data_IF_951350839057
#
_entry.id   IF_951350839057
#
_cell.length_a   1.000
_cell.length_b   1.000
_cell.length_c   1.000
_cell.angle_alpha   90.00
_cell.angle_beta   90.00
_cell.angle_gamma   90.00
#
_symmetry.space_group_name_H-M   'P 1'
#
loop_
_entity.id
_entity.type
_entity.pdbx_description
1 polymer ?
#
# COMPACT_ATOMS: atom_id res chain seq x y z
N UNK A 1 -22.86 10.28 -2.00
CA UNK A 1 -22.21 9.07 -1.62
C UNK A 1 -20.96 10.30 -0.28
N UNK A 2 -21.34 9.64 0.87
CA UNK A 2 -20.18 10.24 1.65
C UNK A 2 -18.77 9.72 1.31
N UNK A 3 -17.85 10.64 1.86
CA UNK A 3 -16.55 10.28 1.67
C UNK A 3 -16.31 9.21 2.65
N UNK A 4 -16.64 8.86 3.76
CA UNK A 4 -16.46 7.57 4.17
C UNK A 4 -16.50 5.98 3.61
N UNK A 5 -17.44 6.41 2.76
CA UNK A 5 -17.61 5.27 1.66
C UNK A 5 -16.38 4.74 0.78
N UNK A 6 -15.70 6.08 0.07
CA UNK A 6 -14.71 6.23 -0.65
C UNK A 6 -12.96 5.33 -0.20
N UNK A 7 -13.01 6.12 1.02
CA UNK A 7 -11.52 5.57 1.25
C UNK A 7 -12.02 4.06 1.74
N UNK A 8 -12.66 3.36 2.38
CA UNK A 8 -13.33 2.09 2.90
C UNK A 8 -13.33 1.08 1.37
N UNK A 9 -14.10 1.84 0.62
CA UNK A 9 -14.44 1.13 -1.21
C UNK A 9 -13.02 0.60 -1.39
N UNK A 10 -11.81 1.86 -1.79
CA UNK A 10 -10.85 1.53 -2.16
C UNK A 10 -10.12 0.29 -1.55
N UNK A 11 -9.97 0.25 -0.61
CA UNK A 11 -9.56 -1.17 0.37
C UNK A 11 -10.44 -2.40 0.41
N UNK A 12 -11.44 -2.04 0.64
CA UNK A 12 -12.20 -3.38 0.86
C UNK A 12 -12.50 -3.70 -0.38
N UNK A 13 -12.08 -3.27 -1.68
CA UNK A 13 -12.03 -3.91 -2.85
C UNK A 13 -10.74 -4.14 -2.62
N UNK A 14 -9.60 -4.46 -2.11
CA UNK A 14 -8.08 -5.00 -2.38
C UNK A 14 -8.13 -6.65 -1.72
N UNK A 15 -9.05 -7.03 -1.15
CA UNK A 15 -9.24 -8.43 0.03
C UNK A 15 -10.40 -9.22 -0.23
N UNK A 16 -10.16 -10.13 -1.17
CA UNK A 16 -11.33 -10.95 -1.99
C UNK A 16 -11.39 -11.86 -0.45
N UNK A 17 -10.62 -11.92 0.47
CA UNK A 17 -10.51 -12.24 2.26
C UNK A 17 -10.43 -11.46 3.01
N UNK A 18 -10.33 -11.60 4.36
CA UNK A 18 -10.06 -10.95 5.38
C UNK A 18 -8.61 -10.56 5.41
N UNK A 19 -7.79 -9.26 4.72
CA UNK A 19 -6.33 -9.14 4.87
C UNK A 19 -5.58 -9.66 5.77
N UNK A 20 -4.60 -10.73 5.21
CA UNK A 20 -3.47 -11.52 6.42
C UNK A 20 -2.77 -10.38 6.94
N UNK A 21 -2.49 -10.30 8.09
CA UNK A 21 -1.43 -9.11 8.87
C UNK A 21 0.02 -9.11 8.71
N UNK A 22 0.20 -10.70 8.80
CA UNK A 22 1.20 -11.18 8.81
C UNK A 22 1.40 -11.42 7.55
N UNK A 23 1.25 -11.69 6.31
CA UNK A 23 1.53 -11.50 5.12
C UNK A 23 1.81 -10.04 4.33
N UNK A 24 0.85 -9.09 4.83
CA UNK A 24 1.15 -7.91 4.41
C UNK A 24 2.48 -7.43 5.35
N UNK A 25 2.34 -7.29 6.68
CA UNK A 25 3.85 -7.02 7.13
C UNK A 25 4.94 -7.80 6.71
N UNK A 26 5.03 -8.98 6.27
CA UNK A 26 6.41 -9.88 5.48
C UNK A 26 6.35 -9.20 3.98
N UNK A 27 5.59 -8.68 3.26
CA UNK A 27 5.86 -8.27 1.92
C UNK A 27 6.19 -6.19 2.82
N UNK A 28 5.65 -5.70 3.57
CA UNK A 28 6.34 -4.54 3.69
C UNK A 28 8.08 -4.77 4.05
N UNK A 29 8.24 -5.89 5.02
CA UNK A 29 9.81 -6.10 5.32
C UNK A 29 10.60 -6.13 3.66
N UNK A 30 9.65 -6.81 3.35
CA UNK A 30 10.91 -7.47 1.64
C UNK A 30 10.75 -6.20 0.76
N UNK A 31 9.90 -5.06 0.74
CA UNK A 31 9.84 -4.03 -0.30
C UNK A 31 10.90 -3.12 0.84
N UNK A 32 11.48 -3.35 2.19
CA UNK A 32 12.45 -2.29 2.60
C UNK A 32 13.26 -2.74 2.21
N UNK A 33 13.97 -4.08 1.99
CA UNK A 33 14.99 -4.67 1.44
C UNK A 33 15.11 -4.64 0.04
N UNK A 34 14.34 -4.15 -0.63
CA UNK A 34 14.53 -3.92 -2.06
C UNK A 34 15.71 -2.63 -2.21
N UNK A 35 16.64 -3.46 -3.64
CA UNK A 35 17.89 -2.25 -3.81
C UNK A 35 16.61 -1.32 -4.59
N UNK A 36 17.49 -0.36 -4.77
CA UNK A 36 16.64 0.71 -5.84
C UNK A 36 17.07 0.46 -7.06
N UNK A 37 17.49 -0.98 -8.07
CA UNK A 37 17.32 -1.68 -9.09
C UNK A 37 16.12 -2.38 -9.26
N UNK A 38 15.60 -3.05 -7.99
CA UNK A 38 14.98 -4.08 -8.02
C UNK A 38 13.20 -3.60 -7.77
N UNK A 39 12.89 -2.23 -7.35
CA UNK A 39 11.78 -1.80 -7.65
C UNK A 39 10.68 -2.02 -8.00
N UNK A 40 10.68 -1.99 -9.41
CA UNK A 40 9.96 -2.89 -10.50
C UNK A 40 9.31 -4.27 -10.41
N UNK A 41 10.24 -5.05 -9.91
CA UNK A 41 9.69 -6.10 -8.88
C UNK A 41 8.96 -6.32 -7.84
N UNK A 42 9.60 -5.29 -7.28
CA UNK A 42 8.87 -4.67 -5.53
C UNK A 42 7.01 -4.44 -6.20
N UNK A 43 7.00 -3.36 -7.19
CA UNK A 43 5.64 -2.69 -7.56
C UNK A 43 4.78 -4.70 -8.41
N UNK A 44 5.30 -5.27 -9.30
CA UNK A 44 4.51 -6.12 -9.92
C UNK A 44 4.24 -7.13 -8.64
N UNK A 45 4.70 -7.31 -7.69
CA UNK A 45 4.90 -8.12 -6.60
C UNK A 45 3.72 -7.44 -5.67
N UNK A 46 3.82 -6.68 -5.68
CA UNK A 46 2.68 -5.82 -4.83
C UNK A 46 1.37 -5.44 -5.46
N UNK A 47 1.37 -5.28 -6.63
CA UNK A 47 -0.15 -5.01 -7.15
C UNK A 47 -0.70 -6.39 -7.61
N UNK A 48 0.20 -7.46 -7.69
CA UNK A 48 -0.30 -8.87 -7.73
C UNK A 48 -0.63 -9.34 -6.38
N UNK A 49 -0.14 -8.68 -5.16
CA UNK A 49 -0.44 -9.35 -3.97
C UNK A 49 -2.07 -8.42 -3.50
N UNK A 50 -2.09 -7.50 -4.53
CA UNK A 50 -3.54 -6.69 -3.95
C UNK A 50 -4.76 -6.22 -4.54
N UNK A 51 -4.19 -7.05 -6.29
CA UNK A 51 -5.80 -7.12 -6.97
C UNK A 51 -6.37 -8.43 -6.75
N UNK A 52 -7.26 -8.09 -6.00
CA UNK A 52 -8.33 -9.22 -5.79
C UNK A 52 -9.86 -8.71 -5.36
N UNK A 53 -10.60 -8.15 -6.21
CA UNK A 53 -11.94 -7.67 -6.87
C UNK A 53 -13.03 -8.47 -5.74
N UNK A 54 -13.57 -7.86 -5.18
CA UNK A 54 -15.35 -8.77 -4.23
C UNK A 54 -16.04 -8.87 -5.99
N UNK A 55 -16.30 -8.02 -6.76
CA UNK A 55 -17.58 -7.49 -7.58
C UNK A 55 -16.50 -7.14 -9.08
N UNK A 56 -17.35 -7.57 -10.38
CA UNK A 56 -17.39 -7.80 -11.30
C UNK A 56 -16.79 -5.75 -11.82
N UNK A 57 -18.18 -5.24 -11.36
CA UNK A 57 -17.71 -3.61 -11.69
C UNK A 57 -16.69 -3.13 -11.07
N UNK A 58 -16.57 -3.14 -9.97
CA UNK A 58 -15.39 -2.24 -9.03
C UNK A 58 -14.03 -3.20 -9.31
N UNK A 59 -13.72 -4.49 -10.16
CA UNK A 59 -12.96 -5.10 -10.74
C UNK A 59 -12.59 -4.51 -11.86
N UNK A 60 -13.44 -4.34 -12.60
CA UNK A 60 -13.17 -3.36 -13.83
C UNK A 60 -12.17 -1.96 -13.66
N UNK A 61 -12.87 -1.11 -12.68
CA UNK A 61 -12.03 0.32 -12.15
C UNK A 61 -10.83 -0.26 -11.77
N UNK A 62 -11.08 -0.98 -10.73
CA UNK A 62 -9.78 -1.39 -9.76
C UNK A 62 -8.85 -1.71 -11.16
N UNK A 63 -8.97 -3.12 -11.70
CA UNK A 63 -7.89 -3.26 -12.30
C UNK A 63 -7.31 -2.09 -13.75
N UNK A 64 -8.22 -1.42 -13.85
CA UNK A 64 -7.52 -0.04 -14.79
C UNK A 64 -6.83 0.56 -14.04
N UNK A 65 -6.66 1.34 -12.90
CA UNK A 65 -6.26 1.94 -12.09
C UNK A 65 -4.70 0.76 -12.06
N UNK A 66 -4.61 -0.68 -11.13
CA UNK A 66 -3.53 -0.99 -11.36
C UNK A 66 -2.63 -1.42 -12.95
N UNK A 67 -3.56 -0.96 -13.60
CA UNK A 67 -2.62 -1.22 -15.07
C UNK A 67 -2.12 0.50 -15.32
N UNK A 68 -2.72 1.38 -14.82
CA UNK A 68 -1.70 2.48 -15.30
C UNK A 68 -0.45 2.77 -13.95
N UNK A 69 -0.94 2.38 -12.97
CA UNK A 69 -0.03 2.22 -11.86
C UNK A 69 1.03 1.56 -12.20
N UNK A 70 0.70 -0.16 -13.25
CA UNK A 70 1.86 -0.51 -13.43
C UNK A 70 2.63 -0.15 -14.79
N UNK A 71 1.72 0.61 -15.69
CA UNK A 71 2.19 1.45 -16.03
C UNK A 71 3.28 2.72 -15.90
N UNK A 72 3.40 2.79 -14.68
CA UNK A 72 4.03 4.06 -14.04
C UNK A 72 5.05 3.63 -13.64
N UNK A 73 5.32 2.31 -12.86
CA UNK A 73 6.36 1.40 -12.50
C UNK A 73 7.29 1.09 -13.20
N UNK A 74 6.51 0.73 -14.82
CA UNK A 74 7.66 0.23 -15.91
C UNK A 74 8.27 1.63 -16.63
N UNK A 75 7.88 2.39 -16.11
CA UNK A 75 8.49 3.68 -16.99
C UNK A 75 9.79 3.97 -16.06
N UNK A 76 10.08 3.72 -14.69
CA UNK A 76 11.02 4.27 -13.94
C UNK A 76 10.33 5.48 -12.85
N UNK A 77 8.71 5.46 -13.24
CA UNK A 77 8.35 6.61 -12.21
C UNK A 77 7.77 6.14 -10.81
N UNK A 78 8.65 5.62 -9.91
CA UNK A 78 8.48 4.73 -9.11
C UNK A 78 7.40 5.15 -7.72
N UNK A 79 7.90 6.63 -7.81
CA UNK A 79 7.54 8.01 -6.49
C UNK A 79 6.03 7.92 -7.08
N UNK A 80 5.73 8.51 -7.85
CA UNK A 80 3.84 8.49 -8.54
C UNK A 80 3.51 7.19 -8.67
N UNK A 81 3.99 6.10 -9.39
CA UNK A 81 3.61 5.04 -9.03
C UNK A 81 3.13 4.48 -7.50
N UNK A 82 4.21 4.88 -6.51
CA UNK A 82 3.29 4.82 -4.72
C UNK A 82 2.51 5.29 -4.74
N UNK A 83 2.67 6.92 -4.75
CA UNK A 83 1.85 7.50 -4.92
C UNK A 83 0.26 7.41 -5.04
N UNK A 84 0.51 7.09 -6.38
CA UNK A 84 -0.99 6.53 -6.90
C UNK A 84 -1.60 5.05 -6.16
N UNK A 85 -0.83 4.20 -5.45
CA UNK A 85 -1.18 3.24 -4.25
C UNK A 85 -1.71 4.04 -3.11
N UNK A 86 -0.98 4.63 -2.64
CA UNK A 86 -1.76 5.34 -1.63
C UNK A 86 -3.67 6.06 -1.38
N UNK A 87 -4.07 5.25 -0.60
CA UNK A 87 -5.51 5.96 -0.73
C UNK A 87 -5.67 7.69 -0.28
N UNK A 88 -5.98 8.02 -1.66
CA UNK A 88 -6.60 9.26 -1.46
C UNK A 88 -6.50 10.50 -0.40
N UNK A 89 -7.89 9.99 0.82
CA UNK A 89 -7.56 10.54 2.20
C UNK A 89 -6.49 10.49 2.81
N UNK A 90 -5.66 9.21 2.52
CA UNK A 90 -4.44 9.16 3.54
C UNK A 90 -3.44 10.25 3.38
N UNK A 91 -2.87 10.53 4.83
CA UNK A 91 -1.77 11.17 4.77
C UNK A 91 -0.28 10.61 4.58
N UNK A 92 0.53 11.06 3.57
CA UNK A 92 1.70 9.85 3.82
C UNK A 92 3.02 11.37 3.98
N UNK A 93 4.18 10.98 4.60
CA UNK A 93 4.84 11.54 4.74
C UNK A 93 6.30 10.92 4.13
N UNK A 94 7.53 11.47 4.13
CA UNK A 94 8.87 10.38 3.50
C UNK A 94 10.04 10.98 3.73
N UNK A 95 11.41 10.56 3.83
CA UNK A 95 12.67 11.73 3.81
C UNK A 95 13.25 10.26 3.72
N UNK A 96 14.46 11.38 3.65
CA UNK A 96 16.29 10.63 3.48
C UNK A 96 16.84 10.69 4.63
N UNK A 97 17.43 9.87 4.92
CA UNK A 97 18.05 9.74 6.88
C UNK A 97 19.42 9.99 6.29
N UNK A 98 20.45 10.62 7.01
CA UNK A 98 21.96 10.95 6.78
C UNK A 98 22.93 9.82 6.35
N UNK A 99 22.44 8.66 7.05
CA UNK A 99 23.37 7.68 5.77
C UNK A 99 22.39 6.87 4.46
N UNK A 100 21.99 8.18 4.15
CA UNK A 100 20.83 7.72 2.77
C UNK A 100 19.92 6.80 2.22
N UNK A 101 19.77 5.88 3.27
CA UNK A 101 18.46 5.20 3.92
C UNK A 101 16.98 6.07 3.74
N UNK A 102 16.09 5.44 3.90
CA UNK A 102 14.66 6.29 3.34
C UNK A 102 13.60 5.66 4.51
N UNK A 103 12.83 6.88 5.23
CA UNK A 103 11.87 6.46 6.11
C UNK A 103 10.73 6.91 5.69
N UNK A 104 9.36 6.54 5.84
CA UNK A 104 8.19 6.69 5.63
C UNK A 104 6.65 6.78 7.07
N UNK A 105 6.00 7.14 6.37
CA UNK A 105 4.84 6.72 7.53
C UNK A 105 3.65 7.40 6.54
N UNK A 106 2.73 6.53 7.24
CA UNK A 106 1.24 6.55 6.40
C UNK A 106 0.45 6.00 7.30
N UNK A 107 -0.86 7.44 7.19
CA UNK A 107 -1.95 7.39 8.16
C UNK A 107 -3.39 6.90 7.43
N UNK A 108 -3.88 6.26 7.62
CA UNK A 108 -5.06 5.88 6.73
C UNK A 108 -6.18 6.80 7.32
N UNK A 109 -7.30 7.24 6.65
CA UNK A 109 -8.76 7.60 7.06
C UNK A 109 -9.33 6.76 8.14
N UNK A 110 -9.68 7.01 9.47
CA UNK A 110 -9.88 6.69 10.34
C UNK A 110 -8.84 6.50 11.66
N UNK A 111 -7.33 7.55 10.90
CA UNK A 111 -5.93 7.28 12.18
C UNK A 111 -5.38 6.32 12.31
N UNK A 112 -5.79 5.47 11.50
CA UNK A 112 -4.90 3.86 11.46
C UNK A 112 -3.61 4.30 10.80
N UNK A 113 -2.11 4.41 11.37
CA UNK A 113 -1.34 4.64 10.71
C UNK A 113 0.23 3.57 11.27
N UNK A 114 1.23 3.84 9.98
CA UNK A 114 2.34 3.01 10.60
C UNK A 114 3.58 3.48 9.97
N UNK A 115 4.63 2.89 10.31
CA UNK A 115 5.81 3.65 9.51
C UNK A 115 6.56 2.75 9.22
N UNK A 116 7.32 2.76 8.09
CA UNK A 116 8.36 2.10 7.30
C UNK A 116 9.29 2.05 8.53
N UNK A 117 10.43 0.86 8.17
CA UNK A 117 11.65 0.75 8.51
C UNK A 117 12.81 1.85 7.51
N UNK A 118 13.63 1.84 7.91
CA UNK A 118 14.87 2.15 6.54
C UNK A 118 14.76 1.35 5.44
N UNK A 119 14.30 2.14 4.03
CA UNK A 119 14.06 1.17 3.06
C UNK A 119 15.23 1.51 1.57
N UNK A 120 15.75 0.82 1.12
CA UNK A 120 16.76 1.80 0.10
C UNK A 120 16.14 3.23 -1.05
N UNK A 121 15.16 3.13 -1.35
CA UNK A 121 14.38 3.20 -1.93
C UNK A 121 13.04 4.47 -1.25
N UNK A 122 12.91 5.48 -1.57
CA UNK A 122 11.93 6.31 -1.01
C UNK A 122 10.36 5.67 -1.41
N UNK A 123 9.84 4.85 -2.52
CA UNK A 123 8.84 4.46 -3.36
C UNK A 123 8.45 3.55 -2.29
N UNK A 124 9.98 2.56 -2.13
CA UNK A 124 9.03 1.28 -1.35
C UNK A 124 9.12 1.48 0.11
N UNK A 125 10.07 2.90 1.04
CA UNK A 125 9.51 2.97 2.32
C UNK A 125 8.32 3.47 2.22
N UNK A 126 7.39 4.41 1.59
CA UNK A 126 5.97 4.01 1.35
C UNK A 126 4.98 3.24 1.40
N UNK A 127 5.25 2.40 0.55
CA UNK A 127 4.58 1.23 0.54
C UNK A 127 5.00 0.28 1.12
N UNK A 128 6.01 0.06 1.96
CA UNK A 128 5.96 -0.35 2.87
C UNK A 128 5.04 -0.33 4.10
N UNK A 129 5.40 1.78 4.66
CA UNK A 129 4.25 2.04 5.46
C UNK A 129 2.97 1.49 5.30
N UNK A 130 2.39 1.87 3.88
CA UNK A 130 1.42 1.83 3.64
C UNK A 130 0.57 0.13 4.04
N UNK A 131 1.65 -0.48 3.39
CA UNK A 131 1.30 -1.96 3.49
C UNK A 131 1.38 -2.54 5.51
N UNK A 132 2.21 -1.69 6.29
CA UNK A 132 2.04 -2.22 7.59
C UNK A 132 0.20 -1.53 8.15
N UNK A 133 0.54 -0.11 7.59
CA UNK A 133 -1.31 0.62 8.25
C UNK A 133 -1.64 -0.15 7.48
N UNK A 134 -2.26 -1.22 6.79
CA UNK A 134 -3.23 -1.85 5.92
C UNK A 134 -3.34 -3.11 6.77
N UNK A 135 -2.15 -3.57 7.58
CA UNK A 135 -2.17 -4.85 8.56
C UNK A 135 -2.35 -4.22 9.53
N UNK A 136 -2.11 -2.98 10.20
CA UNK A 136 -2.60 -3.11 11.27
C UNK A 136 -4.01 -2.59 11.41
N UNK A 137 -4.47 -2.03 10.55
CA UNK A 137 -6.55 -1.64 9.84
C UNK A 137 -6.84 -2.32 9.97
N UNK A 138 -6.48 -4.06 9.56
CA UNK A 138 -7.20 -5.33 9.30
C UNK A 138 -7.57 -6.26 11.11
N UNK A 139 -6.36 -6.03 12.06
CA UNK A 139 -6.12 -6.50 13.03
C UNK A 139 -7.03 -5.50 14.08
N UNK A 140 -7.16 -4.44 13.87
CA UNK A 140 -8.20 -3.40 14.79
C UNK A 140 -9.94 -3.79 13.97
N UNK A 141 -10.15 -3.88 12.74
CA UNK A 141 -11.05 -4.23 12.42
C UNK A 141 -11.71 -5.78 13.06
N UNK A 142 -10.85 -6.67 12.66
CA UNK A 142 -10.79 -8.12 13.53
C UNK A 142 -11.09 -8.11 14.69
N UNK A 143 -10.56 -7.45 15.26
CA UNK A 143 -10.94 -7.22 16.99
C UNK A 143 -12.11 -7.10 17.07
N UNK A 144 -12.62 -5.46 16.49
CA UNK A 144 -13.83 -5.09 16.49
C UNK A 144 -14.92 -5.88 16.37
N UNK A 145 -14.83 -6.72 15.27
CA UNK A 145 -15.99 -7.84 14.84
C UNK A 145 -16.06 -9.04 15.87
N UNK A 146 -15.34 -9.53 16.48
CA UNK A 146 -15.19 -10.29 17.71
C UNK A 146 -15.99 -10.53 18.81
N UNK A 147 -16.03 -8.99 19.42
CA UNK A 147 -17.00 -8.32 20.16
C UNK A 147 -18.68 -8.17 19.86
#
# INVERSE_FOLDING_TARGET
MSHEQTGSAWFAGFAGGQPDPERLSALARWCEQLAPTEQRKGFERVLLEIASPHTEEEGGRLNAAFDWIGVLADSGAFESAAVALIPRDAIFTGGRLEDGSFVAQVILDGGVGAHSREAQSLAMAWIAALLRAFARQAVETGALTAH
#
